data_IF_824587745614
#
_entry.id   IF_824587745614
#
_cell.length_a   1.000
_cell.length_b   1.000
_cell.length_c   1.000
_cell.angle_alpha   90.00
_cell.angle_beta   90.00
_cell.angle_gamma   90.00
#
_symmetry.space_group_name_H-M   'P 1'
#
loop_
_entity.id
_entity.type
_entity.pdbx_description
1 polymer ?
#
# COMPACT_ATOMS: atom_id res chain seq x y z
N UNK A 1 37.36 8.04 -12.77
CA UNK A 1 36.40 9.04 -12.80
C UNK A 1 34.85 8.74 -13.09
N UNK A 2 34.07 8.43 -12.26
CA UNK A 2 32.26 8.09 -13.25
C UNK A 2 32.01 9.28 -13.57
N UNK A 3 31.58 9.31 -14.53
CA UNK A 3 30.90 10.19 -15.45
C UNK A 3 29.92 10.66 -14.66
N UNK A 4 29.48 12.19 -14.21
CA UNK A 4 28.14 12.56 -13.53
C UNK A 4 27.11 11.90 -14.24
N UNK A 5 26.25 11.62 -13.38
CA UNK A 5 24.57 10.82 -13.20
C UNK A 5 23.84 12.39 -14.40
N UNK A 6 23.68 12.01 -15.56
CA UNK A 6 22.58 13.10 -15.97
C UNK A 6 21.10 12.16 -15.53
N UNK A 7 20.48 12.85 -14.55
CA UNK A 7 18.98 12.79 -14.57
C UNK A 7 18.51 12.93 -15.46
N UNK A 8 17.89 12.67 -16.35
CA UNK A 8 16.79 12.98 -16.91
C UNK A 8 15.27 12.33 -16.88
N UNK A 9 14.49 12.96 -15.72
CA UNK A 9 13.54 12.71 -15.08
C UNK A 9 12.42 12.14 -16.74
N UNK A 10 11.90 10.88 -16.47
CA UNK A 10 11.36 10.32 -17.29
C UNK A 10 9.61 11.03 -17.46
N UNK A 11 9.28 11.94 -15.98
CA UNK A 11 8.06 12.42 -16.06
C UNK A 11 8.68 14.24 -16.31
N UNK A 12 8.14 15.37 -17.06
CA UNK A 12 8.04 16.16 -17.08
C UNK A 12 7.51 16.91 -15.46
N UNK A 13 8.71 17.81 -15.30
CA UNK A 13 7.89 18.17 -13.76
C UNK A 13 6.88 19.63 -14.28
N UNK A 14 5.67 19.44 -14.03
CA UNK A 14 4.54 20.29 -14.29
C UNK A 14 3.25 20.25 -13.14
N UNK A 15 3.17 21.55 -13.38
CA UNK A 15 1.75 21.55 -12.43
C UNK A 15 0.85 20.88 -13.00
N UNK A 16 0.54 19.85 -12.02
CA UNK A 16 -0.78 19.23 -13.05
C UNK A 16 -2.03 18.88 -12.09
N UNK A 17 -3.50 19.07 -12.05
CA UNK A 17 -4.46 18.03 -11.69
C UNK A 17 -4.40 16.76 -10.97
N UNK A 18 -5.57 16.58 -10.37
CA UNK A 18 -6.00 15.23 -9.65
C UNK A 18 -6.05 14.15 -10.61
N UNK A 19 -6.73 14.53 -12.01
CA UNK A 19 -7.00 13.52 -12.86
C UNK A 19 -5.97 13.47 -13.77
N UNK A 20 -4.65 14.22 -13.61
CA UNK A 20 -3.95 14.18 -14.40
C UNK A 20 -2.16 13.46 -13.28
N UNK A 21 -2.23 13.21 -12.10
CA UNK A 21 -2.01 12.82 -10.89
C UNK A 21 -1.86 11.27 -11.30
N UNK A 22 -3.79 10.71 -11.17
CA UNK A 22 -4.29 9.73 -11.75
C UNK A 22 -3.77 9.05 -13.07
N UNK A 23 -4.42 9.80 -14.48
CA UNK A 23 -3.86 8.91 -15.67
C UNK A 23 -2.32 8.83 -15.81
N UNK A 24 -1.06 9.67 -15.10
CA UNK A 24 0.17 9.13 -14.69
C UNK A 24 0.16 8.46 -13.96
N UNK A 25 -0.54 7.91 -13.09
CA UNK A 25 -0.25 6.88 -12.00
C UNK A 25 -0.69 5.22 -13.04
N UNK A 26 -1.85 5.37 -13.79
CA UNK A 26 -2.17 4.51 -14.92
C UNK A 26 -0.95 4.17 -15.68
N UNK A 27 -0.38 5.20 -16.38
CA UNK A 27 0.57 4.84 -17.34
C UNK A 27 2.23 4.63 -16.58
N UNK A 28 2.32 4.90 -15.28
CA UNK A 28 3.05 4.17 -14.66
C UNK A 28 2.71 2.72 -14.80
N UNK A 29 1.88 2.36 -14.03
CA UNK A 29 1.60 0.96 -13.46
C UNK A 29 1.61 0.37 -14.64
N UNK A 30 1.25 0.49 -16.11
CA UNK A 30 1.06 0.10 -17.53
C UNK A 30 2.52 0.09 -17.92
N UNK A 31 3.36 0.89 -17.66
CA UNK A 31 4.88 0.61 -18.04
C UNK A 31 5.75 -0.14 -17.25
N UNK A 32 5.36 -0.34 -16.13
CA UNK A 32 6.08 -1.55 -15.26
C UNK A 32 5.11 -2.27 -15.05
N UNK A 33 4.68 -2.85 -15.87
CA UNK A 33 2.93 -4.03 -14.86
C UNK A 33 3.87 -5.02 -14.45
N UNK A 34 4.51 -5.46 -15.07
CA UNK A 34 5.37 -6.59 -14.54
C UNK A 34 5.95 -6.94 -13.03
N UNK A 35 6.96 -5.46 -12.81
CA UNK A 35 6.80 -5.30 -11.36
C UNK A 35 6.24 -5.03 -10.63
N UNK A 36 5.38 -3.58 -10.66
CA UNK A 36 4.10 -3.42 -10.01
C UNK A 36 3.14 -4.59 -9.58
N UNK A 37 2.98 -5.70 -10.68
CA UNK A 37 2.33 -6.77 -9.91
C UNK A 37 2.64 -8.34 -9.39
N UNK A 38 4.79 -8.07 -9.35
CA UNK A 38 5.23 -9.05 -9.03
C UNK A 38 4.88 -8.58 -7.11
N UNK A 39 4.87 -6.81 -6.91
CA UNK A 39 4.88 -7.07 -5.84
C UNK A 39 3.25 -6.60 -5.12
N UNK A 40 2.43 -6.47 -5.97
CA UNK A 40 1.07 -7.06 -5.79
C UNK A 40 1.18 -8.56 -5.56
N UNK A 41 1.10 -9.29 -6.02
CA UNK A 41 1.06 -10.79 -5.99
C UNK A 41 1.95 -11.42 -4.91
N UNK A 42 3.17 -10.86 -4.27
CA UNK A 42 4.17 -10.46 -3.20
C UNK A 42 3.23 -10.50 -1.92
N UNK A 43 2.15 -9.27 -2.19
CA UNK A 43 1.66 -8.77 -0.54
C UNK A 43 0.43 -9.67 -0.83
N UNK A 44 -0.61 -9.06 -1.58
CA UNK A 44 -2.08 -9.30 -1.85
C UNK A 44 -2.34 -11.28 -2.08
N UNK A 45 -1.79 -12.11 -2.46
CA UNK A 45 -1.52 -12.96 -2.44
C UNK A 45 -1.62 -13.86 -1.05
N UNK A 46 -0.80 -14.15 -0.38
CA UNK A 46 -0.80 -14.07 1.55
C UNK A 46 -1.54 -13.74 1.82
N UNK A 47 -2.06 -12.62 1.79
CA UNK A 47 -3.16 -11.86 2.31
C UNK A 47 -4.29 -12.26 2.12
N UNK A 48 -4.82 -12.63 0.71
CA UNK A 48 -6.06 -13.05 0.39
C UNK A 48 -6.13 -14.33 0.74
N UNK A 49 -5.26 -14.85 0.84
CA UNK A 49 -5.28 -16.43 1.31
C UNK A 49 -5.47 -16.99 2.72
N UNK A 50 -5.12 -15.73 3.48
CA UNK A 50 -5.35 -15.84 4.89
C UNK A 50 -6.86 -15.55 5.12
N UNK A 51 -7.31 -14.07 4.74
CA UNK A 51 -8.72 -13.96 4.71
C UNK A 51 -9.45 -15.11 4.27
N UNK A 52 -8.83 -16.08 3.04
CA UNK A 52 -9.91 -17.30 3.02
C UNK A 52 -10.02 -18.01 4.01
N UNK A 53 -8.89 -18.64 4.65
CA UNK A 53 -8.54 -19.11 5.58
C UNK A 53 -9.33 -18.93 6.91
N UNK A 54 -9.10 -17.83 7.04
CA UNK A 54 -9.92 -17.29 8.58
C UNK A 54 -11.29 -16.81 8.78
N UNK A 55 -12.04 -16.58 7.06
CA UNK A 55 -13.02 -16.44 6.80
C UNK A 55 -13.85 -17.88 6.63
N UNK A 56 -13.22 -18.83 6.05
CA UNK A 56 -13.72 -20.15 6.31
C UNK A 56 -13.55 -20.96 7.43
N UNK A 57 -12.39 -21.07 8.30
CA UNK A 57 -12.12 -21.93 10.05
C UNK A 57 -12.61 -20.67 10.87
N UNK A 58 -12.96 -19.48 10.49
CA UNK A 58 -13.11 -18.34 11.88
C UNK A 58 -14.00 -17.78 11.64
N UNK A 59 -15.05 -17.37 12.38
CA UNK A 59 -15.87 -16.32 12.56
C UNK A 59 -15.60 -14.68 11.82
N UNK A 60 -14.69 -14.86 10.56
CA UNK A 60 -14.15 -13.50 10.89
C UNK A 60 -15.24 -12.75 9.56
N UNK A 61 -15.94 -11.61 10.15
CA UNK A 61 -16.54 -10.90 9.52
C UNK A 61 -15.53 -9.89 8.51
N UNK A 62 -16.49 -9.31 7.62
CA UNK A 62 -15.73 -8.26 6.68
C UNK A 62 -14.84 -6.97 7.73
N UNK A 63 -15.39 -6.62 8.79
CA UNK A 63 -15.18 -5.70 9.69
C UNK A 63 -13.18 -6.48 9.86
N UNK A 64 -13.07 -7.49 10.09
CA UNK A 64 -11.74 -8.15 9.93
C UNK A 64 -10.97 -7.99 8.91
N UNK A 65 -11.75 -8.25 7.75
CA UNK A 65 -10.99 -8.44 7.10
C UNK A 65 -10.64 -6.92 6.26
N UNK A 66 -11.09 -5.89 6.55
CA UNK A 66 -10.68 -4.09 6.29
C UNK A 66 -9.31 -4.02 7.39
N UNK A 67 -9.55 -4.37 8.00
CA UNK A 67 -8.25 -4.30 9.15
C UNK A 67 -6.99 -5.24 8.49
N UNK A 68 -7.35 -6.23 7.98
CA UNK A 68 -6.11 -7.04 7.42
C UNK A 68 -5.77 -6.32 6.06
N UNK A 69 -6.54 -6.05 5.33
CA UNK A 69 -6.53 -5.47 4.22
C UNK A 69 -5.65 -4.12 4.36
N UNK A 70 -6.35 -3.34 5.29
CA UNK A 70 -5.39 -1.94 5.91
C UNK A 70 -3.88 -2.15 5.97
N UNK A 71 -3.30 -3.61 7.16
CA UNK A 71 -2.46 -4.05 7.63
C UNK A 71 -1.37 -4.06 6.16
N UNK A 72 -2.54 -4.78 5.34
CA UNK A 72 -1.72 -5.20 3.91
C UNK A 72 -0.93 -4.16 3.36
N UNK A 73 -1.92 -3.09 3.03
CA UNK A 73 -1.67 -2.12 1.90
C UNK A 73 -0.18 -0.90 2.90
N UNK A 74 0.16 -1.06 4.40
CA UNK A 74 1.86 -0.68 4.59
C UNK A 74 2.81 -1.13 4.09
N UNK A 75 3.28 -2.52 3.88
CA UNK A 75 4.35 -3.02 3.17
C UNK A 75 3.89 -2.82 1.91
N UNK A 76 3.17 -2.53 1.63
CA UNK A 76 2.72 -2.42 -0.17
C UNK A 76 2.90 -1.17 -0.40
N UNK A 77 2.49 -0.29 -0.01
CA UNK A 77 2.63 0.99 -0.74
C UNK A 77 4.16 1.40 -0.23
N UNK A 78 5.05 0.41 0.82
CA UNK A 78 6.35 0.77 1.17
C UNK A 78 7.50 0.45 0.13
N UNK A 79 7.10 -1.11 -0.46
CA UNK A 79 7.70 -1.31 -1.78
C UNK A 79 7.40 -0.76 -3.08
N UNK A 80 6.00 -0.36 -3.51
CA UNK A 80 5.61 0.85 -4.28
C UNK A 80 6.50 2.25 -4.62
N UNK A 81 6.50 2.84 -3.14
CA UNK A 81 7.03 3.67 -3.39
C UNK A 81 8.76 3.58 -3.44
N UNK A 82 9.61 3.21 -3.03
CA UNK A 82 10.86 2.91 -2.81
C UNK A 82 11.69 2.25 -4.30
N UNK A 83 10.04 1.80 -4.95
CA UNK A 83 10.84 1.42 -6.73
C UNK A 83 10.16 2.09 -7.06
N UNK A 84 9.12 3.01 -7.28
CA UNK A 84 8.55 4.29 -7.60
C UNK A 84 9.67 5.51 -8.29
N UNK A 85 9.89 5.63 -6.93
CA UNK A 85 10.78 7.43 -6.48
C UNK A 85 12.39 6.87 -7.34
N UNK A 86 12.70 5.80 -7.63
CA UNK A 86 14.06 6.03 -8.20
C UNK A 86 14.13 5.71 -9.75
N UNK A 87 12.92 5.42 -9.96
CA UNK A 87 12.46 4.97 -11.49
C UNK A 87 12.06 6.27 -12.34
N UNK A 88 11.48 7.17 -11.58
CA UNK A 88 10.55 8.20 -12.12
C UNK A 88 11.74 9.73 -11.88
N UNK A 89 12.73 9.32 -11.50
CA UNK A 89 13.47 10.34 -11.51
C UNK A 89 14.77 9.61 -12.00
N UNK A 90 14.84 8.72 -12.92
CA UNK A 90 15.79 8.43 -13.97
C UNK A 90 17.32 7.78 -13.29
N UNK A 91 17.20 7.09 -12.12
CA UNK A 91 18.25 6.32 -12.19
C UNK A 91 18.32 5.31 -12.86
N UNK A 92 19.79 5.69 -14.18
CA UNK A 92 19.66 4.06 -14.96
C UNK A 92 19.48 2.81 -14.84
N UNK A 93 18.60 1.74 -14.82
CA UNK A 93 18.72 0.46 -14.53
C UNK A 93 19.89 0.11 -15.01
N UNK A 94 21.48 0.54 -15.79
CA UNK A 94 22.58 -0.02 -15.66
C UNK A 94 23.21 0.68 -14.42
N UNK A 95 22.68 1.85 -13.85
CA UNK A 95 23.81 2.05 -12.72
C UNK A 95 22.93 1.10 -11.44
N UNK A 96 22.25 0.72 -11.13
CA UNK A 96 21.02 -0.65 -10.59
C UNK A 96 21.81 -1.26 -10.56
N UNK A 97 22.27 -1.90 -11.91
CA UNK A 97 22.82 -3.45 -12.53
C UNK A 97 24.69 -3.29 -12.01
N UNK A 98 25.44 -1.81 -11.62
CA UNK A 98 26.18 -2.22 -11.07
C UNK A 98 26.71 -2.67 -9.70
N UNK A 99 27.11 -3.67 -10.08
CA UNK A 99 27.51 -4.98 -8.89
C UNK A 99 25.98 -4.85 -7.84
N UNK A 100 25.95 -5.85 -7.13
CA UNK A 100 25.57 -6.30 -6.01
C UNK A 100 26.90 -6.28 -5.26
N UNK A 101 27.31 -5.08 -4.72
CA UNK A 101 28.47 -5.31 -3.75
C UNK A 101 27.87 -5.79 -2.86
N UNK A 102 28.31 -6.82 -1.97
CA UNK A 102 27.90 -7.89 -1.21
C UNK A 102 27.77 -7.13 0.25
N UNK A 103 26.02 -6.06 -0.01
CA UNK A 103 25.45 -5.70 1.01
C UNK A 103 24.98 -6.61 1.87
N UNK A 104 25.53 -6.89 3.01
CA UNK A 104 24.50 -8.05 4.02
C UNK A 104 23.61 -7.22 4.44
N UNK A 105 23.05 -6.07 4.15
CA UNK A 105 22.15 -5.73 4.63
C UNK A 105 20.76 -5.75 3.91
N UNK A 106 20.62 -6.72 2.37
CA UNK A 106 19.28 -6.36 1.72
C UNK A 106 18.30 -7.56 2.79
N UNK A 107 18.95 -8.46 3.23
CA UNK A 107 18.57 -9.47 4.06
C UNK A 107 17.42 -8.52 5.36
N UNK A 108 17.66 -7.36 6.22
CA UNK A 108 17.19 -6.98 6.90
C UNK A 108 16.35 -6.10 6.33
N UNK A 109 15.57 -5.43 5.17
CA UNK A 109 14.63 -4.92 4.83
C UNK A 109 12.98 -6.11 4.82
N UNK A 110 13.89 -7.53 4.18
CA UNK A 110 13.51 -8.41 4.44
C UNK A 110 12.63 -8.75 5.66
N UNK A 111 13.64 -8.49 6.63
CA UNK A 111 13.36 -9.47 8.08
C UNK A 111 12.17 -8.73 8.69
N UNK A 112 12.90 -7.27 8.23
CA UNK A 112 11.96 -5.99 9.08
C UNK A 112 10.16 -6.31 8.25
N UNK A 113 9.84 -6.30 7.42
CA UNK A 113 8.58 -6.51 6.39
C UNK A 113 8.28 -8.35 7.14
N UNK A 114 9.12 -9.23 7.07
CA UNK A 114 8.69 -10.29 7.87
C UNK A 114 8.60 -10.64 9.07
N UNK A 115 9.23 -9.61 9.81
CA UNK A 115 8.86 -9.58 11.11
C UNK A 115 7.53 -8.70 11.77
N UNK A 116 7.61 -7.46 10.89
CA UNK A 116 6.09 -6.86 10.82
C UNK A 116 5.17 -7.93 10.76
N UNK A 117 4.99 -8.53 9.47
CA UNK A 117 3.96 -9.60 9.21
C UNK A 117 3.85 -10.55 10.76
N UNK A 118 5.19 -10.86 10.29
CA UNK A 118 5.11 -11.97 11.27
C UNK A 118 4.62 -11.81 12.66
N UNK A 119 5.07 -10.97 13.47
CA UNK A 119 4.36 -10.32 14.84
C UNK A 119 2.87 -9.22 14.97
N UNK A 120 2.33 -8.64 13.50
CA UNK A 120 1.68 -8.73 13.12
C UNK A 120 0.21 -9.52 13.36
N UNK A 121 0.62 -10.75 12.69
CA UNK A 121 -0.11 -11.88 12.42
C UNK A 121 0.16 -12.97 13.81
N UNK A 122 1.25 -12.66 14.47
CA UNK A 122 1.09 -13.49 15.96
C UNK A 122 0.51 -12.74 16.96
N UNK A 123 0.05 -11.45 17.12
CA UNK A 123 -0.18 -10.70 17.52
C UNK A 123 -1.92 -10.66 17.36
N UNK A 124 -2.14 -10.72 15.76
CA UNK A 124 -3.55 -11.33 15.43
C UNK A 124 -4.30 -12.51 15.84
N UNK A 125 -3.18 -13.46 15.65
CA UNK A 125 -3.65 -14.93 15.81
C UNK A 125 -4.08 -15.08 17.73
N UNK A 126 -3.21 -14.53 18.70
CA UNK A 126 -3.28 -14.76 19.86
C UNK A 126 -4.49 -14.55 20.52
N UNK A 127 -4.41 -13.07 20.16
CA UNK A 127 -5.54 -12.55 20.29
C UNK A 127 -7.04 -12.76 19.88
N UNK A 128 -7.07 -13.53 18.36
CA UNK A 128 -7.96 -14.39 18.08
C UNK A 128 -8.24 -15.81 18.89
N UNK A 129 -7.16 -16.62 18.76
CA UNK A 129 -7.35 -17.80 19.63
C UNK A 129 -8.21 -17.76 21.47
N UNK A 130 -7.95 -16.33 21.95
CA UNK A 130 -8.14 -16.21 23.31
C UNK A 130 -10.09 -15.80 22.98
N UNK A 131 -10.03 -15.11 22.22
CA UNK A 131 -11.57 -14.84 21.45
C UNK A 131 -12.83 -15.74 21.30
N UNK A 132 -12.04 -16.53 20.19
CA UNK A 132 -12.90 -18.43 19.99
C UNK A 132 -12.95 -19.45 20.78
N UNK A 133 -12.31 -18.90 22.32
CA UNK A 133 -12.04 -20.62 22.63
C UNK A 133 -11.44 -21.87 22.07
N UNK A 134 -10.77 -21.42 21.08
CA UNK A 134 -9.79 -22.52 20.37
C UNK A 134 -8.30 -22.72 21.01
N UNK A 135 -8.66 -23.44 21.84
CA UNK A 135 -7.75 -24.45 22.20
C UNK A 135 -7.11 -25.08 21.19
N UNK A 136 -6.49 -24.42 20.40
CA UNK A 136 -5.65 -25.13 18.93
C UNK A 136 -4.58 -25.93 19.36
N UNK A 137 -5.31 -27.68 19.77
CA UNK A 137 -4.87 -28.42 19.37
C UNK A 137 -3.47 -28.20 19.02
N UNK A 138 -2.24 -29.13 19.20
CA UNK A 138 -1.02 -29.41 18.71
C UNK A 138 -0.92 -29.96 17.63
N UNK A 139 -2.10 -30.61 17.11
CA UNK A 139 -1.98 -31.74 15.73
C UNK A 139 -2.68 -30.60 14.70
N UNK A 140 -3.33 -29.77 14.46
CA UNK A 140 -3.76 -28.58 13.06
C UNK A 140 -2.58 -28.03 13.08
N UNK A 141 -1.33 -27.63 14.37
CA UNK A 141 -0.37 -27.04 13.76
C UNK A 141 0.91 -27.76 12.73
N UNK A 142 0.95 -29.06 12.67
CA UNK A 142 1.37 -30.33 11.63
C UNK A 142 1.18 -29.75 9.97
N UNK A 143 -0.36 -29.40 9.90
CA UNK A 143 -0.60 -29.54 8.79
C UNK A 143 -0.44 -28.32 8.03
N UNK A 144 -1.40 -26.87 8.88
CA UNK A 144 -0.75 -25.58 8.96
C UNK A 144 0.77 -25.16 8.49
N UNK A 145 1.55 -26.27 9.44
CA UNK A 145 3.02 -25.82 9.31
C UNK A 145 3.36 -26.13 8.07
N UNK A 146 3.15 -27.53 7.51
CA UNK A 146 3.30 -27.98 6.09
C UNK A 146 2.81 -27.18 5.36
N UNK A 147 1.86 -26.67 4.90
CA UNK A 147 1.10 -25.49 3.84
C UNK A 147 2.00 -24.72 3.91
N UNK A 148 1.88 -23.86 5.28
CA UNK A 148 2.98 -22.87 5.65
C UNK A 148 4.75 -22.86 5.70
N UNK A 149 5.52 -24.20 5.75
CA UNK A 149 6.44 -24.39 4.75
C UNK A 149 6.82 -24.25 3.42
N UNK A 150 5.84 -24.86 2.71
CA UNK A 150 5.96 -24.36 1.45
C UNK A 150 5.66 -23.07 0.83
N UNK A 151 4.24 -22.70 1.47
CA UNK A 151 4.13 -21.38 0.71
C UNK A 151 5.37 -20.50 1.49
N UNK A 152 6.15 -20.45 2.42
CA UNK A 152 7.03 -19.64 3.01
C UNK A 152 8.26 -19.64 1.56
N UNK A 153 9.12 -21.15 1.55
CA UNK A 153 9.53 -21.04 0.57
C UNK A 153 9.10 -20.49 -0.77
N UNK A 154 8.42 -20.39 -1.41
CA UNK A 154 7.63 -19.11 -2.65
C UNK A 154 7.94 -17.69 -2.22
N UNK A 155 7.51 -17.71 -0.99
CA UNK A 155 7.28 -16.23 -0.37
C UNK A 155 8.70 -15.54 -0.28
N UNK A 156 9.64 -16.80 0.21
CA UNK A 156 11.06 -16.13 0.62
C UNK A 156 11.82 -15.90 -0.26
N UNK A 157 11.78 -16.96 -1.55
CA UNK A 157 12.44 -16.62 -3.03
C UNK A 157 11.69 -15.53 -3.79
N UNK A 158 10.52 -14.96 -3.26
CA UNK A 158 9.86 -13.87 -3.99
C UNK A 158 10.33 -12.91 -3.21
N UNK A 159 10.24 -12.86 -1.90
CA UNK A 159 11.07 -11.74 -1.14
C UNK A 159 12.18 -11.34 -1.24
N UNK A 160 13.17 -12.63 -1.26
CA UNK A 160 14.79 -12.69 -1.47
C UNK A 160 14.77 -11.72 -2.65
N UNK A 161 14.36 -12.07 -3.90
CA UNK A 161 14.19 -11.47 -5.51
C UNK A 161 13.60 -10.10 -4.91
N UNK A 162 12.79 -9.94 -4.29
CA UNK A 162 12.22 -8.25 -4.27
C UNK A 162 13.73 -7.31 -3.49
N UNK A 163 14.02 -8.00 -2.13
CA UNK A 163 14.93 -7.45 -1.36
C UNK A 163 16.21 -7.51 -1.87
N UNK A 164 16.62 -8.27 -2.95
CA UNK A 164 17.85 -8.11 -4.12
C UNK A 164 17.38 -6.90 -4.48
N UNK A 165 16.27 -6.64 -4.98
CA UNK A 165 15.72 -5.32 -6.21
C UNK A 165 15.73 -4.23 -4.98
N UNK A 166 15.03 -4.24 -3.78
CA UNK A 166 15.31 -2.96 -3.28
C UNK A 166 16.41 -2.90 -2.17
N UNK A 167 17.13 -2.06 -2.23
CA UNK A 167 18.04 -0.87 -1.10
C UNK A 167 17.25 -0.48 -0.19
N UNK A 168 16.81 -0.55 0.85
CA UNK A 168 16.65 -0.59 2.09
C UNK A 168 17.55 -0.45 2.56
N UNK A 169 18.06 0.98 3.02
CA UNK A 169 19.34 1.51 3.44
C UNK A 169 18.50 1.64 5.76
N UNK A 170 19.41 1.09 6.51
CA UNK A 170 18.78 1.24 8.05
C UNK A 170 17.60 2.70 8.52
N UNK A 171 18.18 3.59 8.15
CA UNK A 171 17.26 5.06 8.20
C UNK A 171 16.09 4.82 7.60
N UNK A 172 16.06 4.02 6.04
CA UNK A 172 14.94 4.05 5.90
C UNK A 172 13.86 2.65 6.97
N UNK A 173 14.66 2.06 6.63
CA UNK A 173 13.67 0.98 7.95
C UNK A 173 13.03 1.30 9.07
N UNK A 174 14.14 2.25 9.77
CA UNK A 174 13.36 2.96 10.91
C UNK A 174 12.63 4.07 10.64
N UNK A 175 12.71 5.27 9.84
CA UNK A 175 11.42 5.66 9.51
C UNK A 175 10.33 5.12 8.34
N UNK A 176 10.44 3.71 7.95
CA UNK A 176 9.35 2.63 7.87
C UNK A 176 8.80 2.39 9.45
N UNK A 177 9.28 2.16 10.25
CA UNK A 177 8.96 1.31 11.42
C UNK A 177 8.05 2.63 12.01
N UNK A 178 8.45 3.59 12.30
CA UNK A 178 8.27 4.64 12.44
C UNK A 178 6.51 5.31 11.79
N UNK A 179 6.79 5.07 10.87
CA UNK A 179 5.47 5.25 9.75
C UNK A 179 4.46 3.75 9.98
N UNK A 180 5.26 2.67 9.68
CA UNK A 180 4.08 1.61 10.62
C UNK A 180 3.32 2.27 11.69
N UNK A 181 4.19 2.30 12.79
CA UNK A 181 3.53 2.37 14.11
C UNK A 181 2.76 3.27 14.22
N UNK A 182 2.87 4.94 13.61
CA UNK A 182 2.34 5.96 13.58
C UNK A 182 0.81 5.38 12.79
N UNK A 183 0.81 4.71 11.61
CA UNK A 183 -0.41 4.62 10.85
C UNK A 183 -1.07 3.45 11.48
N UNK A 184 -0.50 2.48 12.63
CA UNK A 184 -1.27 1.19 13.28
C UNK A 184 -1.95 2.20 14.40
N UNK A 185 -1.33 2.93 15.08
CA UNK A 185 -2.13 3.75 15.69
C UNK A 185 -3.78 4.87 15.39
N UNK A 186 -2.97 5.05 13.87
CA UNK A 186 -4.30 5.33 12.61
C UNK A 186 -5.46 4.85 12.91
N UNK A 187 -5.06 3.08 13.09
CA UNK A 187 -6.24 2.29 12.40
C UNK A 187 -6.63 2.07 14.28
N UNK A 188 -6.21 2.68 14.90
CA UNK A 188 -6.79 2.37 16.36
C UNK A 188 -8.65 3.24 16.62
N UNK A 189 -8.52 4.13 15.77
CA UNK A 189 -9.75 5.19 15.88
C UNK A 189 -10.76 4.17 14.37
N UNK A 190 -10.49 3.34 13.32
CA UNK A 190 -11.36 3.24 12.61
C UNK A 190 -11.62 1.88 13.53
N UNK A 191 -10.19 0.84 13.95
CA UNK A 191 -11.06 -0.67 14.37
C UNK A 191 -12.11 -0.50 15.47
N UNK A 192 -11.76 1.16 16.80
CA UNK A 192 -12.79 1.03 17.66
C UNK A 192 -14.23 1.28 17.15
N UNK A 193 -14.29 2.13 15.75
CA UNK A 193 -15.63 2.37 14.73
C UNK A 193 -16.07 0.33 14.38
N UNK A 194 -15.40 -0.08 13.60
CA UNK A 194 -15.80 -1.53 13.69
C UNK A 194 -16.02 -2.40 14.78
N UNK A 195 -15.31 -2.25 16.06
CA UNK A 195 -15.56 -3.05 16.65
C UNK A 195 -15.83 -2.75 17.87
N UNK A 196 -17.36 -1.86 18.13
CA UNK A 196 -17.42 -0.84 19.00
C UNK A 196 -17.38 -1.87 20.46
N UNK A 197 -16.66 -1.82 20.86
CA UNK A 197 -16.23 -2.60 22.35
C UNK A 197 -18.30 -1.78 23.61
N UNK A 198 -18.59 -1.07 23.13
CA UNK A 198 -19.45 -0.46 23.98
C UNK A 198 -20.69 -0.49 23.39
N UNK A 199 -21.71 -0.75 23.76
CA UNK A 199 -23.22 -1.25 23.58
C UNK A 199 -23.96 0.29 23.47
N UNK A 200 -23.73 1.26 23.55
CA UNK A 200 -23.51 2.75 23.69
C UNK A 200 -23.07 3.60 22.50
N UNK A 201 -24.79 4.14 21.66
CA UNK A 201 -24.50 5.02 20.73
C UNK A 201 -23.44 6.15 20.57
N UNK A 202 -23.58 6.64 21.93
CA UNK A 202 -22.63 7.92 22.66
C UNK A 202 -21.10 7.90 22.34
N UNK A 203 -20.87 6.56 22.99
CA UNK A 203 -19.25 6.07 22.20
C UNK A 203 -19.12 5.96 20.83
N UNK A 204 -19.77 5.41 19.88
CA UNK A 204 -19.79 5.08 18.75
C UNK A 204 -19.23 6.58 18.46
N UNK A 205 -20.22 7.98 18.72
CA UNK A 205 -19.82 9.24 18.62
C UNK A 205 -18.29 9.72 18.77
N UNK A 206 -18.17 9.45 19.71
CA UNK A 206 -16.95 9.98 20.63
C UNK A 206 -15.39 9.20 19.99
N UNK A 207 -16.34 7.94 19.54
CA UNK A 207 -14.76 7.04 18.92
C UNK A 207 -14.84 7.86 17.38
N UNK A 208 -16.16 8.10 16.52
CA UNK A 208 -15.74 9.10 15.46
C UNK A 208 -15.52 10.64 15.48
N UNK A 209 -15.63 10.89 16.40
CA UNK A 209 -14.79 12.60 16.60
C UNK A 209 -13.10 11.99 17.34
N UNK A 210 -12.49 10.89 17.38
CA UNK A 210 -10.87 10.06 17.50
C UNK A 210 -11.13 9.92 15.86
N UNK A 211 -11.68 9.35 14.83
CA UNK A 211 -10.98 9.38 13.89
C UNK A 211 -10.71 10.33 12.87
N UNK A 212 -11.51 11.69 13.55
CA UNK A 212 -10.56 12.61 12.76
C UNK A 212 -9.45 13.21 13.31
N UNK A 213 -8.83 13.09 13.72
CA UNK A 213 -7.58 13.06 14.48
C UNK A 213 -6.55 12.20 13.41
N UNK A 214 -7.32 10.86 14.04
CA UNK A 214 -6.10 9.82 12.91
C UNK A 214 -6.42 9.71 11.43
N UNK A 215 -7.47 10.14 11.02
CA UNK A 215 -7.19 11.12 9.53
C UNK A 215 -6.72 12.24 9.15
N UNK A 216 -6.59 13.22 10.12
CA UNK A 216 -5.33 14.30 10.04
C UNK A 216 -3.96 13.72 10.42
N UNK A 217 -3.72 12.95 10.98
CA UNK A 217 -2.36 12.52 11.50
C UNK A 217 -1.83 11.58 10.30
N UNK A 218 -2.67 11.00 9.37
CA UNK A 218 -2.77 9.98 8.40
C UNK A 218 -2.10 10.97 7.01
N UNK A 219 -2.80 11.83 6.91
CA UNK A 219 -2.82 12.92 6.17
C UNK A 219 -1.27 13.59 6.56
N UNK A 220 -0.78 14.02 7.60
CA UNK A 220 0.16 14.71 7.55
C UNK A 220 1.28 13.93 7.46
N UNK A 221 1.37 12.76 7.69
CA UNK A 221 2.55 11.53 7.90
C UNK A 221 2.34 10.78 6.57
N UNK A 222 1.90 11.12 5.67
CA UNK A 222 1.27 10.16 4.48
C UNK A 222 2.41 10.24 3.45
N UNK A 223 3.15 11.53 3.50
CA UNK A 223 4.28 11.52 2.53
C UNK A 223 5.49 11.69 3.11
N UNK A 224 6.16 10.95 4.88
CA UNK A 224 7.34 10.90 5.27
C UNK A 224 8.05 9.44 4.47
N UNK A 225 7.29 8.94 3.69
CA UNK A 225 8.05 8.03 3.11
C UNK A 225 8.57 8.50 1.79
N UNK A 226 7.85 8.94 1.50
CA UNK A 226 8.50 9.90 -0.42
C UNK A 226 9.52 10.91 0.12
N UNK A 227 9.01 11.67 0.84
CA UNK A 227 10.35 12.23 1.75
C UNK A 227 11.61 11.38 1.68
N UNK A 228 11.76 10.66 2.32
CA UNK A 228 12.77 9.91 3.45
C UNK A 228 13.19 9.06 1.60
N UNK A 229 12.64 8.51 1.17
CA UNK A 229 12.91 8.06 -0.69
C UNK A 229 13.55 9.05 -1.48
N UNK A 230 12.82 10.20 -1.48
CA UNK A 230 13.58 11.29 -2.23
C UNK A 230 14.43 12.02 -1.52
N UNK A 231 14.94 12.17 -0.01
CA UNK A 231 16.20 12.65 0.18
C UNK A 231 17.40 11.56 0.22
N UNK A 232 16.81 10.15 0.00
CA UNK A 232 18.22 9.43 -0.53
C UNK A 232 18.47 9.51 -2.07
N UNK A 233 18.10 10.11 -3.05
CA UNK A 233 18.24 10.63 -4.26
C UNK A 233 19.35 11.60 -3.94
N UNK A 234 18.86 12.63 -3.51
CA UNK A 234 19.52 14.08 -3.49
C UNK A 234 19.55 14.46 -2.20
N UNK A 235 20.05 14.55 -1.25
CA UNK A 235 20.06 15.07 0.19
C UNK A 235 19.32 16.75 0.14
N UNK A 236 19.73 17.53 -1.00
CA UNK A 236 19.51 18.65 -1.48
C UNK A 236 17.79 18.65 -1.89
N UNK A 237 17.16 17.99 -1.57
CA UNK A 237 16.32 18.11 -2.27
C UNK A 237 15.13 17.53 -0.97
N UNK A 238 15.66 17.59 0.63
CA UNK A 238 15.46 17.65 1.92
C UNK A 238 15.36 18.67 1.98
N UNK A 239 14.24 19.91 2.23
CA UNK A 239 14.41 20.73 2.72
C UNK A 239 13.14 20.74 3.91
N UNK A 240 13.57 21.48 4.79
CA UNK A 240 12.86 21.86 6.27
C UNK A 240 11.59 22.20 5.86
N UNK A 241 11.66 23.45 5.19
CA UNK A 241 10.66 23.82 4.40
C UNK A 241 9.43 23.32 3.87
N UNK A 242 9.82 22.13 3.38
CA UNK A 242 8.36 21.03 2.92
C UNK A 242 7.47 20.91 3.75
N UNK A 243 8.24 20.33 5.02
CA UNK A 243 6.62 20.04 6.07
C UNK A 243 6.22 21.25 6.96
N UNK A 244 6.80 22.80 6.01
CA UNK A 244 6.00 23.99 6.52
C UNK A 244 5.08 23.80 5.81
N UNK A 245 5.06 23.42 3.73
CA UNK A 245 4.41 23.62 3.17
C UNK A 245 3.41 23.11 3.09
N UNK A 246 3.97 21.47 3.26
CA UNK A 246 2.34 20.43 3.79
C UNK A 246 1.64 20.96 4.93
N UNK A 247 2.07 21.58 6.08
CA UNK A 247 0.90 21.93 6.92
C UNK A 247 0.34 23.26 6.29
N UNK A 248 0.79 24.31 5.44
CA UNK A 248 0.11 25.07 5.15
C UNK A 248 -1.52 24.93 4.18
N UNK A 249 -0.81 23.89 2.90
CA UNK A 249 -1.80 23.09 1.76
C UNK A 249 -2.90 21.76 2.92
N UNK A 250 -2.84 21.70 4.23
CA UNK A 250 -3.70 20.45 4.35
C UNK A 250 -5.38 19.98 4.14
N UNK A 251 -5.90 21.51 3.91
CA UNK A 251 -7.09 21.78 3.10
C UNK A 251 -7.40 21.47 1.82
N UNK A 252 -6.23 21.51 0.69
CA UNK A 252 -6.15 20.80 -0.48
C UNK A 252 -5.78 20.00 -0.79
N UNK A 253 -4.90 19.24 0.42
CA UNK A 253 -4.64 17.73 0.43
C UNK A 253 -5.77 16.75 1.16
N UNK A 254 -6.12 17.61 2.18
CA UNK A 254 -7.46 16.56 2.35
C UNK A 254 -8.63 16.57 1.11
N UNK A 255 -8.66 17.61 0.73
CA UNK A 255 -9.84 17.72 -1.02
C UNK A 255 -9.78 16.42 -2.22
N UNK A 256 -7.73 16.24 -1.83
CA UNK A 256 -7.37 15.41 -2.99
C UNK A 256 -7.19 14.12 -2.66
N UNK A 257 -7.14 14.10 -1.36
CA UNK A 257 -7.22 12.60 -0.59
C UNK A 257 -8.85 12.34 -0.86
N UNK A 258 -9.43 13.02 -0.25
CA UNK A 258 -11.83 12.23 -0.60
C UNK A 258 -11.50 11.70 -1.80
N UNK A 259 -11.15 12.86 -2.55
CA UNK A 259 -11.09 12.73 -4.27
C UNK A 259 -10.89 11.52 -4.73
N UNK A 260 -9.26 10.89 -4.37
CA UNK A 260 -9.02 9.83 -4.63
C UNK A 260 -9.61 8.71 -4.17
N UNK A 261 -9.86 8.81 -2.20
CA UNK A 261 -10.57 7.98 -2.52
C UNK A 261 -11.71 7.16 -2.98
N UNK A 262 -12.78 7.97 -3.00
CA UNK A 262 -14.11 7.85 -4.16
C UNK A 262 -13.88 7.83 -5.14
N UNK A 263 -12.89 7.95 -5.73
CA UNK A 263 -12.29 7.42 -7.34
C UNK A 263 -11.77 5.93 -7.30
N UNK A 264 -10.92 5.61 -5.82
CA UNK A 264 -10.43 4.24 -5.58
C UNK A 264 -11.72 3.66 -5.18
N UNK A 265 -12.90 3.52 -4.59
CA UNK A 265 -13.68 3.08 -4.61
C UNK A 265 -14.53 2.95 -5.17
N UNK A 266 -14.76 3.53 -6.23
CA UNK A 266 -15.64 3.02 -7.60
C UNK A 266 -15.01 2.05 -8.22
N UNK A 267 -13.50 2.16 -8.41
CA UNK A 267 -12.91 1.70 -9.92
C UNK A 267 -12.94 0.27 -8.74
N UNK A 268 -13.08 -0.11 -7.96
CA UNK A 268 -12.58 -1.05 -7.14
C UNK A 268 -14.32 -1.49 -6.93
N UNK A 269 -15.30 -1.43 -6.90
CA UNK A 269 -16.32 -1.65 -6.86
C UNK A 269 -16.64 -2.56 -8.64
N UNK A 270 -16.44 -1.46 -9.37
CA UNK A 270 -16.36 -2.22 -11.01
C UNK A 270 -15.28 -3.35 -11.07
N UNK A 271 -14.20 -3.40 -10.70
CA UNK A 271 -13.25 -4.17 -10.44
C UNK A 271 -13.80 -5.89 -9.50
N UNK A 272 -14.59 -5.68 -8.68
CA UNK A 272 -14.65 -6.69 -7.94
C UNK A 272 -16.39 -7.56 -8.76
N UNK A 273 -17.12 -6.19 -9.70
CA UNK A 273 -18.76 -6.80 -10.27
C UNK A 273 -17.49 -8.00 -11.74
N UNK A 274 -16.61 -7.08 -12.19
CA UNK A 274 -16.12 -7.67 -13.65
C UNK A 274 -14.72 -8.97 -12.99
N UNK A 275 -14.76 -8.79 -11.85
CA UNK A 275 -14.31 -10.18 -11.48
C UNK A 275 -15.20 -11.55 -11.12
N UNK A 276 -16.00 -10.67 -10.14
CA UNK A 276 -17.30 -11.76 -10.19
C UNK A 276 -17.86 -12.20 -11.77
N UNK A 277 -17.97 -11.70 -12.35
CA UNK A 277 -18.98 -12.00 -13.74
C UNK A 277 -17.67 -13.17 -14.70
N UNK A 278 -16.12 -12.60 -14.91
CA UNK A 278 -15.03 -13.13 -15.30
C UNK A 278 -15.25 -14.65 -14.60
N UNK A 279 -15.37 -15.03 -13.40
CA UNK A 279 -15.21 -15.83 -12.25
C UNK A 279 -16.68 -16.79 -12.74
N UNK A 280 -17.77 -16.01 -13.01
CA UNK A 280 -19.11 -16.63 -13.25
C UNK A 280 -18.65 -17.63 -14.34
N UNK A 281 -18.48 -16.85 -15.38
CA UNK A 281 -17.98 -17.11 -16.88
C UNK A 281 -17.13 -18.41 -17.33
N UNK A 282 -15.72 -18.32 -16.46
CA UNK A 282 -14.75 -19.24 -16.90
C UNK A 282 -14.72 -20.46 -15.90
N UNK A 283 -15.26 -20.09 -14.43
CA UNK A 283 -15.12 -21.48 -13.69
C UNK A 283 -16.50 -21.56 -13.20
N UNK A 284 -17.39 -21.27 -13.52
CA UNK A 284 -18.53 -21.58 -13.73
C UNK A 284 -19.46 -21.69 -12.02
N UNK A 285 -18.80 -20.81 -11.31
CA UNK A 285 -19.01 -20.79 -9.96
C UNK A 285 -19.20 -19.63 -9.75
N UNK A 286 -20.71 -18.83 -9.86
CA UNK A 286 -20.82 -17.35 -9.33
C UNK A 286 -20.30 -16.96 -7.69
N UNK A 287 -19.51 -15.69 -7.60
CA UNK A 287 -19.35 -15.28 -6.46
C UNK A 287 -19.75 -14.40 -5.47
N UNK A 288 -20.72 -13.55 -5.88
CA UNK A 288 -22.06 -12.67 -5.30
C UNK A 288 -22.91 -12.59 -6.49
N UNK A 289 -22.84 -12.06 -7.63
CA UNK A 289 -24.61 -11.70 -8.42
C UNK A 289 -25.07 -12.89 -8.48
N UNK A 290 -24.33 -13.94 -9.05
CA UNK A 290 -25.05 -14.95 -9.53
C UNK A 290 -25.86 -15.78 -8.22
N UNK A 291 -24.89 -15.61 -6.95
CA UNK A 291 -25.45 -16.50 -5.76
C UNK A 291 -26.89 -15.81 -5.31
N UNK A 292 -26.44 -14.20 -5.51
CA UNK A 292 -27.76 -13.52 -4.86
C UNK A 292 -28.71 -13.44 -5.42
N UNK A 293 -28.88 -13.63 -6.98
CA UNK A 293 -29.77 -14.51 -7.95
C UNK A 293 -30.55 -15.60 -7.39
N UNK A 294 -30.09 -16.18 -6.38
CA UNK A 294 -30.70 -17.67 -6.23
C UNK A 294 -31.68 -17.67 -4.99
N UNK A 295 -32.63 -16.69 -4.63
CA UNK A 295 -33.51 -16.42 -3.83
C UNK A 295 -34.46 -16.93 -4.97
N UNK A 296 -35.61 -17.40 -4.75
CA UNK A 296 -37.06 -17.33 -5.37
C UNK A 296 -37.65 -16.18 -5.86
N UNK A 297 -38.08 -16.66 -6.84
CA UNK A 297 -38.50 -15.69 -7.71
C UNK A 297 -40.19 -15.12 -6.67
N UNK A 298 -39.85 -13.86 -6.15
CA UNK A 298 -40.89 -13.72 -5.24
C UNK A 298 -40.46 -12.53 -3.83
N UNK A 299 -39.30 -13.22 -3.30
CA UNK A 299 -38.45 -12.42 -2.90
C UNK A 299 -38.89 -10.84 -2.59
N UNK A 300 -38.73 -10.69 -1.09
CA UNK A 300 -39.22 -9.16 -0.79
C UNK A 300 -37.37 -8.75 -1.02
N UNK A 301 -37.72 -6.97 -1.04
CA UNK A 301 -36.34 -6.16 -1.69
C UNK A 301 -35.21 -6.54 0.20
N UNK A 302 -35.88 -6.43 1.00
CA UNK A 302 -35.45 -6.55 2.56
C UNK A 302 -34.59 -7.85 2.58
N UNK A 303 -35.10 -8.77 2.49
CA UNK A 303 -34.69 -9.96 2.01
C UNK A 303 -33.56 -10.30 0.74
N UNK A 304 -33.86 -9.87 0.24
CA UNK A 304 -32.62 -9.89 -0.71
C UNK A 304 -31.05 -9.04 -0.45
N UNK A 305 -31.49 -7.79 0.25
CA UNK A 305 -30.20 -6.92 0.94
C UNK A 305 -30.12 -7.84 1.86
N UNK A 306 -30.73 -8.51 2.74
CA UNK A 306 -30.36 -9.50 4.04
C UNK A 306 -29.14 -10.16 4.04
N UNK A 307 -29.43 -10.83 2.36
CA UNK A 307 -29.29 -12.13 1.91
C UNK A 307 -27.75 -11.41 0.98
N UNK A 308 -27.90 -10.44 0.20
CA UNK A 308 -26.38 -9.55 -0.05
C UNK A 308 -25.44 -9.43 0.73
N UNK A 309 -26.18 -9.07 2.04
CA UNK A 309 -25.16 -8.17 3.08
C UNK A 309 -24.78 -9.51 3.49
N UNK A 310 -25.14 -10.72 4.19
CA UNK A 310 -24.77 -11.83 5.00
C UNK A 310 -23.58 -12.51 4.08
N UNK A 311 -23.84 -12.14 2.46
CA UNK A 311 -22.81 -12.69 1.16
C UNK A 311 -21.20 -11.90 1.67
N UNK A 312 -21.63 -10.73 1.42
CA UNK A 312 -21.02 -9.75 2.12
C UNK A 312 -19.80 -9.74 3.47
N UNK A 313 -20.38 -9.87 3.95
CA UNK A 313 -19.91 -9.85 5.69
C UNK A 313 -19.41 -11.28 6.08
N UNK A 314 -19.49 -12.53 5.39
CA UNK A 314 -19.37 -13.90 5.89
C UNK A 314 -18.59 -14.71 5.18
N UNK A 315 -19.29 -14.71 3.56
CA UNK A 315 -19.02 -15.48 2.56
C UNK A 315 -17.38 -15.56 2.27
N UNK A 316 -16.62 -16.45 2.39
CA UNK A 316 -15.57 -16.58 2.61
C UNK A 316 -14.42 -16.23 0.56
N UNK A 317 -15.32 -16.60 -0.17
CA UNK A 317 -14.79 -16.30 -1.44
C UNK A 317 -15.53 -15.06 -1.76
N UNK A 318 -16.38 -13.95 -1.35
CA UNK A 318 -16.74 -12.57 -1.33
C UNK A 318 -15.83 -11.60 -0.98
N UNK A 319 -15.39 -12.08 0.38
CA UNK A 319 -13.84 -11.62 1.28
C UNK A 319 -12.86 -11.74 0.51
N UNK A 320 -12.40 -12.90 0.13
CA UNK A 320 -11.40 -12.87 -0.57
C UNK A 320 -11.32 -12.20 -1.85
N UNK A 321 -11.81 -12.22 -2.78
CA UNK A 321 -12.17 -12.03 -4.21
C UNK A 321 -12.29 -10.05 -3.92
N UNK A 322 -13.01 -8.99 -2.70
CA UNK A 322 -12.89 -7.96 -2.31
C UNK A 322 -11.58 -7.32 -1.49
N UNK A 323 -10.97 -8.61 -1.08
CA UNK A 323 -9.63 -7.87 -0.66
C UNK A 323 -8.11 -8.16 -1.59
N UNK A 324 -8.78 -8.83 -2.84
CA UNK A 324 -7.73 -8.92 -3.67
C UNK A 324 -8.08 -7.68 -4.64
N UNK A 325 -9.10 -7.88 -5.18
CA UNK A 325 -8.94 -6.35 -5.74
C UNK A 325 -9.17 -4.98 -4.89
N UNK A 326 -9.04 -4.67 -3.85
CA UNK A 326 -9.05 -3.54 -3.17
C UNK A 326 -7.27 -3.68 -3.07
N UNK A 327 -6.41 -4.53 -2.74
CA UNK A 327 -5.48 -4.64 -2.99
C UNK A 327 -4.69 -3.88 -3.99
N UNK A 328 -5.29 -4.38 -5.29
CA UNK A 328 -5.08 -3.80 -6.41
C UNK A 328 -5.21 -2.26 -6.91
N UNK A 329 -6.29 -2.05 -6.18
CA UNK A 329 -6.75 -0.64 -6.79
C UNK A 329 -5.95 0.62 -5.61
N UNK A 330 -5.60 -0.34 -4.53
CA UNK A 330 -4.49 0.48 -3.78
C UNK A 330 -3.19 0.54 -4.29
N UNK A 331 -2.94 0.19 -5.53
CA UNK A 331 -1.34 0.51 -6.13
C UNK A 331 -1.61 1.33 -6.88
N UNK A 332 -3.02 1.51 -7.66
CA UNK A 332 -2.74 2.94 -8.25
C UNK A 332 -3.39 4.17 -7.84
N UNK A 333 -4.02 3.75 -6.71
CA UNK A 333 -4.61 5.04 -5.66
C UNK A 333 -2.89 5.81 -4.89
N UNK A 334 -2.04 5.14 -4.18
CA UNK A 334 -0.61 4.76 -3.68
C UNK A 334 0.00 5.81 -5.03
N UNK A 335 0.22 5.17 -5.97
CA UNK A 335 1.09 5.91 -6.95
C UNK A 335 0.41 7.74 -7.27
N UNK A 336 -0.81 7.67 -7.35
CA UNK A 336 -1.89 8.71 -7.64
C UNK A 336 -1.61 9.87 -6.53
N UNK A 337 -1.66 9.45 -5.14
CA UNK A 337 -1.22 9.86 -3.91
C UNK A 337 0.39 10.79 -4.22
N UNK A 338 1.43 9.79 -4.71
CA UNK A 338 2.77 10.35 -4.17
C UNK A 338 2.89 11.44 -6.21
N UNK A 339 2.43 10.92 -6.84
CA UNK A 339 2.08 12.05 -7.85
C UNK A 339 1.78 13.33 -7.45
N UNK A 340 0.67 13.41 -6.33
CA UNK A 340 0.13 14.63 -6.02
C UNK A 340 0.80 15.39 -5.05
N UNK A 341 2.29 14.75 -4.15
CA UNK A 341 3.28 14.97 -3.70
C UNK A 341 4.48 15.67 -4.62
N UNK A 342 4.31 15.22 -5.66
CA UNK A 342 5.36 15.74 -6.72
C UNK A 342 4.43 16.72 -7.29
N UNK A 343 3.49 16.73 -7.51
CA UNK A 343 2.62 18.00 -8.15
C UNK A 343 2.71 19.46 -6.80
N UNK A 344 2.57 19.47 -5.63
CA UNK A 344 2.48 20.38 -4.57
C UNK A 344 3.97 20.58 -4.41
N UNK A 345 5.34 19.66 -4.51
CA UNK A 345 6.26 20.26 -4.31
C UNK A 345 6.55 20.87 -5.88
N UNK A 346 6.22 20.89 -7.02
CA UNK A 346 6.64 21.80 -8.26
C UNK A 346 5.86 23.29 -7.98
N UNK A 347 4.50 23.13 -7.77
CA UNK A 347 3.60 24.13 -7.43
C UNK A 347 4.46 25.06 -6.47
N UNK A 348 4.89 24.90 -5.01
CA UNK A 348 4.26 25.43 -3.84
C UNK A 348 6.19 25.83 -3.65
N UNK A 349 7.09 24.89 -4.08
CA UNK A 349 8.48 24.80 -4.13
C UNK A 349 9.60 25.30 -5.00
N UNK A 350 8.71 25.50 -6.28
CA UNK A 350 9.72 25.52 -7.63
C UNK A 350 10.60 24.35 -7.89
N UNK A 351 9.90 22.93 -7.66
CA UNK A 351 11.05 21.90 -7.13
C UNK A 351 11.56 21.86 -8.98
N UNK A 352 10.89 21.87 -9.74
CA UNK A 352 11.59 21.93 -11.15
C UNK A 352 12.42 23.01 -11.68
N UNK A 353 12.48 24.06 -11.19
CA UNK A 353 14.03 25.60 -10.78
C UNK A 353 14.73 24.88 -10.36
N UNK A 354 14.41 24.36 -9.03
CA UNK A 354 15.73 23.84 -7.99
C UNK A 354 16.49 22.96 -8.79
N UNK A 355 15.63 21.60 -9.70
CA UNK A 355 16.49 20.63 -10.25
C UNK A 355 17.52 20.97 -11.46
N UNK A 356 16.66 22.24 -11.61
CA UNK A 356 17.47 22.86 -13.50
C UNK A 356 19.02 22.99 -12.86
N UNK A 357 18.19 24.09 -11.48
CA UNK A 357 20.17 24.98 -10.73
C UNK A 357 20.64 24.10 -10.76
N UNK A 358 20.52 22.99 -9.91
CA UNK A 358 21.12 21.85 -9.39
C UNK A 358 22.25 21.38 -10.49
N UNK A 359 21.39 21.10 -11.20
CA UNK A 359 22.30 20.19 -12.80
C UNK A 359 23.20 21.35 -13.54
N UNK A 360 22.67 22.43 -13.78
CA UNK A 360 23.62 23.83 -14.03
C UNK A 360 24.60 23.97 -13.23
N UNK A 361 24.28 23.88 -12.17
CA UNK A 361 25.74 24.31 -11.28
C UNK A 361 26.91 22.92 -11.05
N UNK A 362 26.27 21.70 -11.11
CA UNK A 362 26.96 20.27 -11.29
C UNK A 362 27.66 20.70 -12.73
N UNK A 363 26.90 21.07 -13.87
CA UNK A 363 27.82 21.04 -15.02
C UNK A 363 29.23 22.29 -15.15
N UNK A 364 28.60 22.90 -14.56
CA UNK A 364 29.50 24.27 -14.08
C UNK A 364 30.97 24.24 -13.42
N UNK A 365 30.68 23.23 -12.28
CA UNK A 365 31.81 22.69 -11.50
C UNK A 365 32.92 21.98 -12.32
N UNK A 366 32.46 20.85 -13.24
CA UNK A 366 32.74 19.88 -14.02
C UNK A 366 33.39 21.14 -15.23
N UNK A 367 33.09 21.92 -15.70
CA UNK A 367 33.59 22.72 -16.61
C UNK A 367 34.85 22.95 -16.31
N UNK A 368 34.72 24.20 -14.80
CA UNK A 368 35.81 24.37 -13.93
C UNK A 368 36.95 23.19 -13.71
N UNK A 369 36.49 22.23 -13.42
CA UNK A 369 37.46 21.22 -13.04
C UNK A 369 38.50 20.90 -14.54
N UNK A 370 37.72 20.46 -15.67
CA UNK A 370 38.52 20.14 -17.22
C UNK A 370 39.33 21.54 -17.42
N UNK A 371 39.22 22.65 -17.02
CA UNK A 371 39.98 23.62 -17.35
C UNK A 371 41.04 23.88 -16.48
N UNK A 372 41.50 23.33 -15.39
CA UNK A 372 42.48 23.22 -14.62
C UNK A 372 43.20 22.31 -14.95
N UNK A 373 43.19 21.14 -15.62
CA UNK A 373 43.94 20.18 -15.73
C UNK A 373 44.34 20.26 -17.08
#
# INVERSE_FOLDING_TARGET
MSLPIEWEPIISFKPRTINQSLDLAFRYVGHFLGCTLGMWLLIAFPTSALVYVFSQFGDVDLRWVLMIIYFATLPLGVLLINDAVPRIFGCSSSELRMEPATYPNGAFGLSVVLVILGLGWAFLAENLGDRLGLTFTTRSWSIWGGIGLAGSVVIIKALISVARSQRIDWRTGQMFFLSLCLRSLCVLGPALVLFPPFKDWRLALVVLLATIPGIWLALRTGFLLEQTCSARLDPALQNDHVGLVLKEETGELFGRATWMTQFSLFVWGVLFITADALASLIFRTPIFLGRLNSLPAGSDLEEYLKHGWDLLFRDPVVLTTLTSTALLVYLVNRLAWFFCYIDIRVRRDCWDLELKILRTSRLLSQKTVTIKN
#
